data_IF_001710985951
#
_entry.id   IF_001710985951
#
_cell.length_a   1.000
_cell.length_b   1.000
_cell.length_c   1.000
_cell.angle_alpha   90.00
_cell.angle_beta   90.00
_cell.angle_gamma   90.00
#
_symmetry.space_group_name_H-M   'P 1'
#
loop_
_entity.id
_entity.type
_entity.pdbx_description
1 polymer ?
#
# COMPACT_ATOMS: atom_id res chain seq x y z
N UNK A 1 24.84 2.33 11.08
CA UNK A 1 23.57 1.42 10.20
C UNK A 1 23.24 -0.18 10.14
N UNK A 2 24.27 -1.07 9.42
CA UNK A 2 24.06 -1.77 9.24
C UNK A 2 23.85 -2.90 10.79
N UNK A 3 24.66 -2.43 11.70
CA UNK A 3 24.63 -3.70 13.17
C UNK A 3 23.62 -3.30 13.58
N UNK A 4 22.86 -1.85 13.37
CA UNK A 4 21.52 -1.88 14.42
C UNK A 4 20.59 -2.23 13.58
N UNK A 5 20.27 -2.46 12.16
CA UNK A 5 18.96 -3.73 11.63
C UNK A 5 19.63 -5.34 11.78
N UNK A 6 20.29 -5.14 11.80
CA UNK A 6 20.93 -6.88 12.39
C UNK A 6 20.45 -7.13 13.45
N UNK A 7 20.77 -6.64 14.70
CA UNK A 7 20.15 -6.70 15.71
C UNK A 7 18.47 -6.66 15.86
N UNK A 8 17.86 -5.84 14.61
CA UNK A 8 16.45 -5.74 14.20
C UNK A 8 16.47 -7.20 14.26
N UNK A 9 17.05 -7.81 13.00
CA UNK A 9 16.69 -9.34 12.43
C UNK A 9 16.83 -10.25 13.31
N UNK A 10 18.48 -9.72 14.67
CA UNK A 10 18.22 -11.15 15.42
C UNK A 10 17.26 -11.12 16.37
N UNK A 11 16.41 -9.92 16.86
CA UNK A 11 15.23 -10.14 17.65
C UNK A 11 14.26 -10.92 16.65
N UNK A 12 14.06 -10.46 15.75
CA UNK A 12 12.73 -11.38 14.96
C UNK A 12 13.00 -12.76 14.61
N UNK A 13 14.12 -13.08 14.58
CA UNK A 13 14.80 -14.71 14.49
C UNK A 13 14.31 -15.56 15.65
N UNK A 14 14.62 -14.37 16.84
CA UNK A 14 14.28 -15.23 18.32
C UNK A 14 12.75 -14.98 18.69
N UNK A 15 11.70 -14.85 17.73
CA UNK A 15 10.28 -14.43 18.12
C UNK A 15 9.81 -13.13 18.65
N UNK A 16 10.82 -12.57 18.71
CA UNK A 16 10.79 -11.11 19.68
C UNK A 16 9.98 -10.03 18.37
N UNK A 17 9.43 -9.19 19.29
CA UNK A 17 8.72 -8.42 18.47
C UNK A 17 9.38 -6.78 18.36
N UNK A 18 8.78 -6.04 16.99
CA UNK A 18 9.39 -5.16 17.21
C UNK A 18 8.54 -4.08 17.80
N UNK A 19 8.94 -2.89 18.51
CA UNK A 19 7.49 -1.90 18.87
C UNK A 19 7.23 -1.08 17.70
N UNK A 20 6.08 -0.25 17.89
CA UNK A 20 5.96 0.59 16.40
C UNK A 20 6.92 1.37 16.02
N UNK A 21 7.91 1.95 17.19
CA UNK A 21 9.14 3.17 16.80
C UNK A 21 9.99 2.22 15.74
N UNK A 22 10.42 1.26 15.85
CA UNK A 22 11.45 0.33 15.55
C UNK A 22 10.88 0.04 13.98
N UNK A 23 9.58 -0.44 13.86
CA UNK A 23 8.81 -0.98 12.66
C UNK A 23 8.65 0.62 11.77
N UNK A 24 8.48 1.63 12.32
CA UNK A 24 8.15 3.26 11.65
C UNK A 24 9.37 3.67 11.04
N UNK A 25 10.53 3.23 11.67
CA UNK A 25 12.09 3.31 11.58
C UNK A 25 12.51 2.39 10.49
N UNK A 26 12.52 1.30 10.39
CA UNK A 26 12.40 0.45 9.26
C UNK A 26 11.93 0.59 8.41
N UNK A 27 10.80 0.93 8.12
CA UNK A 27 10.12 1.56 7.01
C UNK A 27 10.93 2.28 6.39
N UNK A 28 11.14 3.49 7.04
CA UNK A 28 11.90 4.54 6.10
C UNK A 28 13.35 4.17 5.50
N UNK A 29 13.91 2.93 6.30
CA UNK A 29 15.22 2.35 5.86
C UNK A 29 14.77 1.61 4.51
N UNK A 30 13.90 0.96 4.21
CA UNK A 30 13.27 0.32 3.55
C UNK A 30 13.27 1.29 2.13
N UNK A 31 12.33 2.29 2.36
CA UNK A 31 11.89 2.89 0.97
C UNK A 31 13.11 3.98 0.58
N UNK A 32 13.99 4.29 1.57
CA UNK A 32 15.20 4.93 0.94
C UNK A 32 16.00 3.87 0.68
N UNK A 33 16.02 2.90 0.41
CA UNK A 33 16.63 2.01 -0.24
C UNK A 33 18.12 1.71 0.24
N UNK A 34 18.87 2.04 1.29
CA UNK A 34 19.42 2.33 2.25
C UNK A 34 20.47 0.69 2.83
N UNK A 35 18.91 0.30 3.10
CA UNK A 35 19.64 -1.30 3.35
C UNK A 35 20.08 -2.27 2.24
N UNK A 36 20.86 -3.20 2.32
CA UNK A 36 21.03 -4.18 2.18
C UNK A 36 19.98 -5.24 1.41
N UNK A 37 20.11 -5.42 0.47
CA UNK A 37 18.57 -6.22 -0.23
C UNK A 37 18.47 -7.50 0.58
N UNK A 38 20.10 -7.97 0.74
CA UNK A 38 19.69 -9.44 1.67
C UNK A 38 19.06 -9.25 2.77
N UNK A 39 19.55 -7.77 3.48
CA UNK A 39 19.08 -7.94 5.19
C UNK A 39 17.60 -7.68 5.11
N UNK A 40 17.44 -5.98 4.04
CA UNK A 40 15.86 -5.84 3.81
C UNK A 40 14.69 -7.06 3.79
N UNK A 41 15.33 -8.25 3.04
CA UNK A 41 14.82 -9.42 2.50
C UNK A 41 14.32 -10.30 4.30
N UNK A 42 15.99 -10.31 4.37
CA UNK A 42 15.77 -11.42 5.94
C UNK A 42 14.76 -10.66 7.10
N UNK A 43 14.86 -9.16 6.99
CA UNK A 43 13.93 -8.42 7.86
C UNK A 43 12.48 -8.53 7.44
N UNK A 44 11.82 -8.88 6.32
CA UNK A 44 10.66 -9.36 5.86
C UNK A 44 10.47 -10.11 6.12
N UNK A 45 11.20 -11.43 6.11
CA UNK A 45 10.65 -12.95 5.69
C UNK A 45 10.58 -13.11 7.55
N UNK A 46 11.42 -12.55 8.19
CA UNK A 46 11.71 -12.54 9.67
C UNK A 46 10.19 -11.96 10.47
N UNK A 47 9.65 -10.87 10.00
CA UNK A 47 8.38 -10.38 10.57
C UNK A 47 7.31 -10.87 10.11
N UNK A 48 7.40 -11.59 8.94
CA UNK A 48 6.77 -13.00 8.00
C UNK A 48 6.34 -14.34 9.05
N UNK A 49 7.78 -14.73 9.14
CA UNK A 49 7.88 -16.09 10.23
C UNK A 49 7.31 -15.83 11.38
N UNK A 50 7.54 -15.19 12.06
CA UNK A 50 6.86 -14.09 13.49
C UNK A 50 5.71 -14.63 13.43
N UNK A 51 5.37 -13.76 12.93
CA UNK A 51 3.63 -12.83 12.65
C UNK A 51 3.53 -11.58 12.73
N UNK A 52 2.91 -10.94 12.01
CA UNK A 52 2.95 -9.35 12.42
C UNK A 52 1.99 -8.88 13.75
N UNK A 53 2.62 -8.12 14.42
CA UNK A 53 1.94 -7.69 15.64
C UNK A 53 1.35 -6.31 15.75
N UNK A 54 -0.03 -5.83 16.16
CA UNK A 54 -0.73 -4.83 15.68
C UNK A 54 0.25 -3.64 15.16
N UNK A 55 1.54 -3.76 16.57
CA UNK A 55 2.40 -2.33 16.73
C UNK A 55 3.49 -2.57 15.37
N UNK A 56 3.73 -3.40 15.25
CA UNK A 56 4.46 -3.06 13.94
C UNK A 56 3.42 -3.13 12.98
N UNK A 57 2.56 -3.43 12.83
CA UNK A 57 1.93 -2.81 11.41
C UNK A 57 0.94 -1.54 11.80
N UNK A 58 1.01 -1.31 13.11
CA UNK A 58 1.19 0.48 13.33
C UNK A 58 2.20 1.32 12.55
N UNK A 59 3.78 0.90 13.12
CA UNK A 59 4.27 1.41 13.02
C UNK A 59 4.66 1.72 11.38
N UNK A 60 4.51 0.43 10.40
CA UNK A 60 4.53 0.59 9.04
C UNK A 60 3.68 1.34 8.45
N UNK A 61 2.31 1.36 8.57
CA UNK A 61 1.21 1.95 8.36
C UNK A 61 1.56 3.25 8.45
N UNK A 62 2.01 4.17 9.56
CA UNK A 62 1.76 5.71 9.74
C UNK A 62 3.57 5.95 8.55
N UNK A 63 4.60 5.04 8.80
CA UNK A 63 5.59 5.57 7.86
C UNK A 63 5.19 5.67 6.45
N UNK A 64 4.31 4.74 6.08
CA UNK A 64 3.61 4.81 4.54
C UNK A 64 3.09 6.18 4.57
N UNK A 65 2.18 6.07 5.25
CA UNK A 65 1.23 7.53 4.92
C UNK A 65 1.83 8.33 4.87
N UNK A 66 3.22 8.85 6.30
CA UNK A 66 3.77 10.13 5.68
C UNK A 66 5.04 9.81 4.40
N UNK A 67 5.05 8.91 4.11
CA UNK A 67 6.24 8.74 2.51
C UNK A 67 4.91 8.94 1.28
N UNK A 68 3.53 9.04 2.22
CA UNK A 68 2.85 9.10 0.54
C UNK A 68 2.13 10.08 -0.03
N UNK A 69 2.45 9.82 -1.08
CA UNK A 69 1.87 11.90 -1.95
C UNK A 69 0.55 11.84 -1.19
N UNK A 70 0.15 13.12 -1.29
CA UNK A 70 -1.50 13.38 -0.86
C UNK A 70 -2.26 14.10 -2.09
N UNK A 71 -3.32 13.96 -2.92
CA UNK A 71 -4.14 14.75 -3.19
C UNK A 71 -4.97 15.76 -2.58
N UNK A 72 -4.88 16.78 -3.73
CA UNK A 72 -5.28 17.99 -3.23
C UNK A 72 -6.60 18.13 -2.65
N UNK A 73 -6.91 17.05 -2.37
CA UNK A 73 -8.51 17.06 -1.82
C UNK A 73 -9.08 18.11 -0.06
N UNK A 74 -9.39 18.75 0.18
CA UNK A 74 -9.55 19.64 1.05
C UNK A 74 -9.52 18.57 2.70
N UNK A 75 -9.07 19.32 3.71
CA UNK A 75 -9.06 17.88 4.82
C UNK A 75 -10.30 18.34 5.52
N UNK A 76 -10.88 17.18 6.05
CA UNK A 76 -12.09 17.25 6.75
C UNK A 76 -13.00 17.09 5.95
N UNK A 77 -12.87 16.83 4.60
CA UNK A 77 -13.70 16.24 3.64
C UNK A 77 -14.27 14.31 3.88
N UNK A 78 -15.49 13.90 4.12
CA UNK A 78 -15.88 13.13 4.35
C UNK A 78 -15.41 12.05 2.87
N UNK A 79 -14.72 11.17 2.71
CA UNK A 79 -14.45 10.10 1.80
C UNK A 79 -14.75 8.64 2.54
N UNK A 80 -14.89 8.03 1.30
CA UNK A 80 -14.71 6.30 1.59
C UNK A 80 -13.83 5.90 0.62
N UNK A 81 -13.13 4.68 0.95
CA UNK A 81 -12.17 3.84 0.25
C UNK A 81 -13.36 2.46 0.27
N UNK A 82 -13.42 1.67 -0.88
CA UNK A 82 -13.89 0.25 -0.85
C UNK A 82 -12.65 -0.98 -1.55
N UNK A 83 -11.45 -0.14 -0.67
CA UNK A 83 -10.30 -1.50 -0.86
C UNK A 83 -10.40 -2.67 0.12
N UNK A 84 -9.86 -3.92 -0.51
CA UNK A 84 -9.38 -5.07 0.39
C UNK A 84 -7.70 -5.44 -0.21
N UNK A 85 -7.49 -5.89 0.69
CA UNK A 85 -6.08 -6.71 0.62
C UNK A 85 -5.71 -7.13 -0.63
N UNK A 86 -6.68 -7.69 -1.63
CA UNK A 86 -6.60 -8.06 -2.92
C UNK A 86 -5.88 -9.86 -2.74
N UNK A 87 -5.45 -10.46 -3.56
CA UNK A 87 -4.66 -11.39 -3.42
C UNK A 87 -5.33 -12.96 -3.00
N UNK A 88 -6.52 -13.14 -3.08
CA UNK A 88 -7.26 -14.21 -2.37
C UNK A 88 -7.74 -15.07 -3.27
N UNK A 89 -6.94 -14.93 -4.42
CA UNK A 89 -7.11 -16.17 -5.89
C UNK A 89 -8.37 -16.01 -6.18
N UNK A 90 -9.94 -14.79 -5.80
CA UNK A 90 -11.25 -15.74 -6.11
C UNK A 90 -11.61 -15.65 -7.47
N UNK A 91 -10.81 -15.31 -8.67
CA UNK A 91 -11.25 -15.00 -9.45
C UNK A 91 -12.31 -14.30 -10.11
N UNK A 92 -13.12 -13.56 -8.77
CA UNK A 92 -13.63 -12.69 -8.76
C UNK A 92 -14.13 -11.38 -9.76
N UNK A 93 -15.19 -10.88 -10.03
CA UNK A 93 -14.78 -9.24 -10.84
C UNK A 93 -14.47 -8.78 -9.80
N UNK A 94 -14.14 -7.31 -10.47
CA UNK A 94 -13.33 -6.04 -10.00
C UNK A 94 -14.54 -5.55 -9.16
N UNK A 95 -15.13 -6.46 -8.15
CA UNK A 95 -16.18 -5.91 -7.36
C UNK A 95 -15.82 -4.55 -6.45
N UNK A 96 -15.18 -4.27 -5.40
CA UNK A 96 -14.65 -2.90 -4.67
C UNK A 96 -14.51 -1.97 -6.11
N UNK A 97 -13.86 -1.69 -7.19
CA UNK A 97 -14.03 -1.10 -7.83
C UNK A 97 -15.61 -0.28 -8.45
N UNK A 98 -16.56 -1.76 -8.69
CA UNK A 98 -17.74 -1.72 -9.20
C UNK A 98 -18.48 -1.12 -7.97
N UNK A 99 -18.31 -1.40 -6.78
CA UNK A 99 -18.94 -0.73 -5.55
C UNK A 99 -18.54 0.40 -5.59
N UNK A 100 -16.94 0.84 -5.59
CA UNK A 100 -17.19 2.45 -5.42
C UNK A 100 -17.72 3.34 -6.78
N UNK A 101 -18.06 3.08 -7.98
CA UNK A 101 -18.21 3.45 -9.08
C UNK A 101 -19.85 3.17 -8.37
N UNK A 102 -20.82 2.98 -8.20
CA UNK A 102 -21.90 2.53 -7.47
C UNK A 102 -22.51 3.77 -6.56
N UNK A 103 -21.53 3.50 -5.43
CA UNK A 103 -21.47 4.44 -4.36
C UNK A 103 -21.29 5.62 -4.73
N UNK A 104 -20.25 6.70 -5.63
CA UNK A 104 -20.41 7.48 -6.34
C UNK A 104 -21.38 8.15 -6.87
N UNK A 105 -22.27 7.55 -7.47
CA UNK A 105 -23.46 7.61 -8.56
C UNK A 105 -24.64 7.96 -7.40
N UNK A 106 -24.67 7.06 -6.29
CA UNK A 106 -25.12 7.13 -5.13
C UNK A 106 -24.96 8.50 -4.29
N UNK A 107 -24.24 9.18 -4.51
CA UNK A 107 -23.82 10.72 -3.77
C UNK A 107 -22.54 10.45 -2.80
N UNK A 108 -22.25 9.58 -2.35
CA UNK A 108 -20.91 9.28 -1.69
C UNK A 108 -19.62 9.74 -2.35
N UNK A 109 -19.11 10.42 -2.16
CA UNK A 109 -17.40 10.40 -2.40
C UNK A 109 -16.55 9.64 -2.32
N UNK A 110 -15.86 8.77 -3.24
CA UNK A 110 -15.47 7.69 -3.13
C UNK A 110 -13.38 8.47 -3.63
N UNK A 111 -12.55 7.92 -2.68
CA UNK A 111 -11.29 8.47 -3.39
C UNK A 111 -10.97 6.94 -2.85
N UNK A 112 -10.59 6.05 -4.05
CA UNK A 112 -10.53 4.65 -4.15
C UNK A 112 -8.61 4.42 -4.59
N UNK A 113 -7.68 3.80 -3.87
CA UNK A 113 -6.46 3.53 -3.44
C UNK A 113 -6.58 1.93 -4.39
N UNK A 114 -5.72 1.73 -5.21
CA UNK A 114 -5.70 0.46 -5.82
C UNK A 114 -4.39 0.71 -6.81
N UNK A 115 -4.34 -0.64 -7.86
CA UNK A 115 -3.12 -1.06 -8.57
C UNK A 115 -3.58 -2.04 -9.51
N UNK A 116 -2.67 -2.33 -10.49
CA UNK A 116 -3.31 -3.02 -11.86
C UNK A 116 -3.23 -4.49 -11.10
N UNK A 117 -3.33 -5.57 -12.17
CA UNK A 117 -3.39 -6.61 -11.27
C UNK A 117 -1.84 -7.14 -11.44
N UNK A 118 -1.92 -8.25 -10.52
CA UNK A 118 -0.29 -8.67 -10.39
C UNK A 118 -0.92 -10.04 -10.74
N UNK A 119 -1.73 -10.85 -10.01
CA UNK A 119 -1.72 -12.06 -9.70
C UNK A 119 -3.38 -13.00 -10.52
N UNK A 120 -4.30 -11.93 -10.89
CA UNK A 120 -5.27 -11.85 -11.75
C UNK A 120 -5.35 -11.41 -12.95
N UNK A 121 -6.74 -11.11 -13.87
CA UNK A 121 -6.83 -11.06 -14.98
C UNK A 121 -6.92 -9.71 -15.14
N UNK A 122 -7.34 -9.07 -13.89
CA UNK A 122 -7.77 -7.51 -14.31
C UNK A 122 -7.55 -6.99 -12.34
N UNK A 123 -6.57 -5.76 -12.57
CA UNK A 123 -7.05 -5.29 -11.54
C UNK A 123 -8.03 -3.93 -11.32
N UNK A 124 -7.88 -2.96 -10.31
CA UNK A 124 -8.79 -2.10 -10.40
C UNK A 124 -8.71 -0.78 -11.75
N UNK A 125 -7.12 -0.75 -11.67
CA UNK A 125 -6.31 0.18 -12.36
C UNK A 125 -6.99 -0.15 -13.82
N UNK A 126 -6.59 -1.55 -14.42
CA UNK A 126 -6.71 -1.86 -15.60
C UNK A 126 -8.69 -1.92 -16.17
N UNK A 127 -9.34 -1.94 -15.18
CA UNK A 127 -10.76 -1.56 -15.46
C UNK A 127 -10.65 -0.22 -15.67
N UNK A 128 -10.71 0.56 -14.70
CA UNK A 128 -10.71 2.55 -14.83
C UNK A 128 -10.25 2.65 -16.20
N UNK A 129 -9.18 1.98 -16.60
CA UNK A 129 -8.52 2.55 -17.50
C UNK A 129 -9.33 2.00 -19.15
N UNK A 130 -9.90 0.80 -19.29
CA UNK A 130 -11.14 0.40 -19.94
C UNK A 130 -12.31 1.25 -19.99
N UNK A 131 -12.52 1.73 -18.84
CA UNK A 131 -13.73 2.44 -18.51
C UNK A 131 -13.28 4.42 -19.26
N UNK A 132 -12.25 4.06 -19.59
CA UNK A 132 -11.29 5.62 -20.66
C UNK A 132 -10.96 6.26 -19.39
N UNK A 133 -10.55 6.37 -17.98
CA UNK A 133 -10.20 6.69 -17.06
C UNK A 133 -8.77 6.81 -17.17
N UNK A 134 -7.72 8.20 -17.19
CA UNK A 134 -6.37 8.51 -17.46
C UNK A 134 -6.32 8.08 -16.03
N UNK A 135 -4.91 7.01 -15.87
CA UNK A 135 -4.16 7.04 -14.78
C UNK A 135 -3.10 6.89 -15.38
N UNK A 136 -1.46 7.37 -14.63
CA UNK A 136 -2.05 7.84 -13.31
C UNK A 136 -2.74 9.57 -13.17
N UNK A 137 -3.52 9.87 -12.11
CA UNK A 137 -3.83 11.42 -11.68
C UNK A 137 -2.66 11.52 -11.11
N UNK A 138 -2.41 12.79 -10.92
CA UNK A 138 -1.93 14.00 -10.51
C UNK A 138 -2.82 14.43 -8.80
N UNK A 139 -1.86 15.05 -8.31
CA UNK A 139 -2.65 15.22 -6.62
C UNK A 139 -3.87 16.60 -7.27
N UNK A 140 -3.53 16.80 -8.14
CA UNK A 140 -4.87 18.53 -8.48
C UNK A 140 -5.87 17.55 -9.32
N UNK A 141 -5.38 16.62 -10.51
CA UNK A 141 -6.60 15.92 -11.06
C UNK A 141 -7.19 14.96 -10.17
N UNK A 142 -6.87 14.45 -9.67
CA UNK A 142 -7.26 13.50 -7.97
C UNK A 142 -8.46 14.66 -7.91
N UNK A 143 -7.88 15.14 -7.57
CA UNK A 143 -9.30 16.30 -6.34
C UNK A 143 -10.26 16.97 -7.47
N UNK A 144 -9.88 17.25 -8.66
CA UNK A 144 -10.67 17.76 -9.60
C UNK A 144 -11.48 16.42 -10.23
N UNK A 145 -11.12 15.73 -10.41
CA UNK A 145 -12.24 14.05 -10.55
C UNK A 145 -12.88 13.93 -9.33
N UNK A 146 -12.86 14.11 -7.94
CA UNK A 146 -13.49 13.49 -7.04
C UNK A 146 -14.66 14.88 -7.02
N UNK A 147 -14.17 16.28 -7.45
CA UNK A 147 -15.11 17.15 -7.38
C UNK A 147 -16.51 17.15 -8.23
N UNK A 148 -15.63 16.55 -9.73
CA UNK A 148 -16.88 16.67 -10.57
C UNK A 148 -17.60 14.90 -10.85
N UNK A 149 -17.10 14.00 -10.05
CA UNK A 149 -17.81 12.49 -10.37
C UNK A 149 -18.09 12.42 -8.92
N UNK A 150 -17.74 12.83 -7.71
CA UNK A 150 -18.29 12.08 -6.34
C UNK A 150 -17.06 10.61 -6.35
N UNK A 151 -16.07 10.46 -7.50
CA UNK A 151 -15.24 9.53 -7.58
C UNK A 151 -14.08 9.81 -8.20
N UNK A 152 -12.70 9.13 -7.49
CA UNK A 152 -11.54 9.30 -7.90
C UNK A 152 -10.69 8.44 -7.34
N UNK A 153 -9.42 7.86 -8.45
CA UNK A 153 -8.51 6.82 -8.12
C UNK A 153 -6.92 7.17 -7.92
N UNK A 154 -6.87 6.43 -7.09
CA UNK A 154 -5.21 6.76 -6.25
C UNK A 154 -4.23 5.75 -6.58
N UNK A 155 -4.21 5.68 -8.10
CA UNK A 155 -3.10 5.11 -8.45
C UNK A 155 -1.85 4.02 -7.97
N UNK A 156 -1.29 3.14 -6.73
CA UNK A 156 -0.80 2.76 -5.73
C UNK A 156 0.68 3.59 -6.22
N UNK A 157 1.34 3.10 -7.24
CA UNK A 157 3.05 3.32 -7.53
C UNK A 157 3.04 4.24 -7.14
N UNK A 158 2.30 5.53 -8.43
CA UNK A 158 2.19 6.72 -7.85
C UNK A 158 2.29 7.79 -6.66
N UNK A 159 0.99 7.06 -5.88
CA UNK A 159 1.48 7.80 -4.63
C UNK A 159 1.89 7.34 -3.49
N UNK A 160 2.86 6.09 -3.68
CA UNK A 160 3.97 5.44 -2.57
C UNK A 160 5.04 5.45 -3.24
N UNK A 161 5.85 6.27 -3.50
CA UNK A 161 7.11 6.31 -4.43
C UNK A 161 7.75 5.36 -3.84
N UNK A 162 7.96 5.66 -1.91
CA UNK A 162 8.62 5.32 -1.11
C UNK A 162 8.76 3.44 -1.53
N UNK A 163 7.66 3.12 -2.08
CA UNK A 163 7.45 1.34 -2.32
C UNK A 163 8.83 1.03 -3.49
N UNK A 164 9.14 2.19 -4.31
CA UNK A 164 10.15 1.88 -5.27
C UNK A 164 11.47 0.92 -4.66
N UNK A 165 12.07 1.18 -3.48
CA UNK A 165 13.04 0.72 -3.46
C UNK A 165 12.06 -1.02 -2.79
N UNK A 166 11.48 -1.19 -2.19
CA UNK A 166 10.58 -2.21 -2.01
C UNK A 166 9.96 -3.47 -2.54
N UNK A 167 9.79 -2.74 -4.03
CA UNK A 167 9.19 -3.78 -4.99
C UNK A 167 9.88 -4.80 -5.45
N UNK A 168 11.70 -5.06 -5.78
CA UNK A 168 12.52 -5.43 -5.91
C UNK A 168 12.19 -6.80 -5.16
N UNK A 169 12.97 -6.02 -4.01
CA UNK A 169 12.78 -7.37 -2.37
C UNK A 169 11.91 -8.04 -2.62
N UNK A 170 10.55 -7.40 -2.61
CA UNK A 170 9.31 -8.53 -2.26
C UNK A 170 9.55 -9.36 -3.57
N UNK A 171 9.35 -8.95 -4.90
CA UNK A 171 9.78 -9.85 -6.42
C UNK A 171 10.38 -11.10 -5.73
N UNK A 172 11.47 -10.83 -5.46
CA UNK A 172 12.68 -11.56 -4.87
C UNK A 172 12.10 -12.21 -3.91
N UNK A 173 11.62 -12.04 -2.72
CA UNK A 173 11.00 -13.02 -1.67
C UNK A 173 9.84 -13.85 -2.29
N UNK A 174 9.07 -13.41 -3.32
CA UNK A 174 7.65 -14.20 -3.50
C UNK A 174 6.83 -14.78 -2.57
N UNK A 175 6.84 -14.15 -1.05
CA UNK A 175 6.11 -14.39 -0.62
C UNK A 175 5.33 -13.48 -0.03
N UNK A 176 4.21 -14.01 0.87
CA UNK A 176 3.19 -12.85 1.21
C UNK A 176 3.98 -12.05 2.69
N UNK A 177 4.52 -10.23 2.85
CA UNK A 177 4.88 -9.82 3.75
C UNK A 177 3.84 -8.89 4.18
N UNK A 178 4.58 -8.01 5.78
CA UNK A 178 3.61 -6.78 6.08
C UNK A 178 2.80 -5.74 4.83
N UNK A 179 3.12 -5.73 3.77
CA UNK A 179 2.73 -4.69 2.90
C UNK A 179 1.42 -5.30 2.39
N UNK A 180 1.52 -6.71 2.48
CA UNK A 180 -0.39 -7.34 1.76
C UNK A 180 -0.62 -6.98 2.77
N UNK A 181 -0.86 -6.47 4.21
CA UNK A 181 -1.67 -5.92 5.15
C UNK A 181 -1.86 -4.51 4.80
N UNK A 182 -0.73 -3.70 4.55
CA UNK A 182 -1.04 -2.51 4.21
C UNK A 182 -1.60 -1.61 3.76
N UNK A 183 -2.02 -2.32 2.28
CA UNK A 183 -3.07 -1.77 1.05
C UNK A 183 -3.69 -1.03 1.58
N UNK A 184 -5.19 -1.56 2.68
CA UNK A 184 -6.41 -1.17 3.27
C UNK A 184 -6.12 -0.13 4.37
N UNK A 185 -4.50 0.20 4.69
CA UNK A 185 -4.45 1.06 5.94
C UNK A 185 -4.12 2.50 5.51
#
# INVERSE_FOLDING_TARGET
MSKEYSKLLDHLLNGESLTEQQAYGLMFKLAEGELPEALAGALLAGLRAKGETADEIRGFANAMRELAIHPEIPEGTPTVDTVGTGGDGSGSLNLSTGTGLLAAAAGARVVKHGNRSVSSRSGSADMLECLGMPLPLDEKAAADCLQATNFTFLFAPAYHPAMKAVVPIRGALAVRTVFNVLGPL
#
